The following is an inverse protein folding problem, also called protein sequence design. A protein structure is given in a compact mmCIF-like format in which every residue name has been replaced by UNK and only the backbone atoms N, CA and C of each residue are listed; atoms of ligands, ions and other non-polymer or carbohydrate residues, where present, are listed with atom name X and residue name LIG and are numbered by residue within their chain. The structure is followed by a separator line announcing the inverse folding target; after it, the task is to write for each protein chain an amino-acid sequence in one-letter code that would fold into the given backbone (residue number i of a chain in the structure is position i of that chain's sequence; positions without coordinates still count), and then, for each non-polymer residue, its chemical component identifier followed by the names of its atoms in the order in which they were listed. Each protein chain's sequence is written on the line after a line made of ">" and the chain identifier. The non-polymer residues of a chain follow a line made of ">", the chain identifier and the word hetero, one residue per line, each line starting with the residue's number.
data_IF_455900911962
#
_entry.id   IF_455900911962
#
_cell.length_a   1.000
_cell.length_b   1.000
_cell.length_c   1.000
_cell.angle_alpha   90.00
_cell.angle_beta   90.00
_cell.angle_gamma   90.00
#
_symmetry.space_group_name_H-M   'P 1'
#
loop_
_entity.id
_entity.type
_entity.pdbx_description
1 polymer ?
#
# COMPACT_ATOMS: atom_id res chain seq x y z
N UNK A 1 -57.16 -12.39 50.93
CA UNK A 1 -56.21 -12.67 49.43
C UNK A 1 -56.05 -11.77 49.07
N UNK A 2 -54.62 -11.51 49.19
CA UNK A 2 -54.05 -10.14 48.38
C UNK A 2 -52.79 -10.62 47.29
N UNK A 3 -53.32 -10.45 45.95
CA UNK A 3 -52.58 -10.52 44.96
C UNK A 3 -51.26 -9.54 44.69
N UNK A 4 -49.93 -9.40 45.04
CA UNK A 4 -48.98 -8.70 44.67
C UNK A 4 -48.50 -9.04 43.04
N UNK A 5 -48.43 -8.02 42.07
CA UNK A 5 -48.25 -8.12 40.82
C UNK A 5 -46.61 -7.76 40.72
N UNK A 6 -45.98 -8.68 40.13
CA UNK A 6 -44.80 -9.03 40.01
C UNK A 6 -44.29 -8.91 38.29
N UNK A 7 -44.78 -7.14 37.79
CA UNK A 7 -44.26 -6.80 36.44
C UNK A 7 -43.36 -5.63 36.50
N UNK A 8 -42.85 -5.34 37.36
CA UNK A 8 -41.95 -3.53 36.82
C UNK A 8 -40.31 -3.97 37.04
N UNK A 9 -39.81 -5.00 36.65
CA UNK A 9 -38.32 -4.91 36.81
C UNK A 9 -37.41 -5.60 35.65
N UNK A 10 -38.59 -5.73 34.46
CA UNK A 10 -37.84 -6.02 33.12
C UNK A 10 -37.40 -4.79 32.32
N UNK A 11 -37.45 -3.61 32.25
CA UNK A 11 -37.31 -2.86 31.34
C UNK A 11 -36.08 -2.28 31.25
N UNK A 12 -35.06 -1.87 32.76
CA UNK A 12 -34.29 -1.38 32.74
C UNK A 12 -32.81 -1.86 32.28
N UNK A 13 -32.77 -3.27 31.83
CA UNK A 13 -31.70 -4.00 31.51
C UNK A 13 -30.93 -3.45 30.24
N UNK A 14 -31.82 -3.50 29.55
CA UNK A 14 -31.81 -2.96 27.94
C UNK A 14 -31.45 -2.16 27.68
N UNK A 15 -31.46 -0.71 28.23
CA UNK A 15 -31.01 0.74 28.09
C UNK A 15 -29.91 0.99 28.47
N UNK A 16 -28.76 0.15 29.32
CA UNK A 16 -27.24 0.26 29.92
C UNK A 16 -26.73 -0.65 28.74
N UNK A 17 -27.32 -1.64 28.34
CA UNK A 17 -26.33 -2.34 27.21
C UNK A 17 -26.45 -1.64 25.75
N UNK A 18 -26.58 -0.55 25.49
CA UNK A 18 -26.71 0.37 24.34
C UNK A 18 -25.24 1.19 24.81
N UNK A 19 -24.93 1.67 25.81
CA UNK A 19 -24.21 2.48 26.00
C UNK A 19 -22.56 1.92 26.01
N UNK A 20 -22.94 0.74 26.16
CA UNK A 20 -21.17 -0.01 26.71
C UNK A 20 -20.73 -0.77 24.62
N UNK A 21 -21.09 0.26 23.77
CA UNK A 21 -20.88 -0.15 22.77
C UNK A 21 -19.15 0.50 22.85
N UNK A 22 -17.72 -0.44 22.70
CA UNK A 22 -16.79 0.22 22.43
C UNK A 22 -16.89 1.02 20.81
N UNK A 23 -16.20 2.67 21.09
CA UNK A 23 -16.17 3.10 19.76
C UNK A 23 -15.18 2.35 19.42
N UNK A 24 -15.28 1.41 18.31
CA UNK A 24 -14.32 0.64 17.51
C UNK A 24 -13.69 1.76 16.79
N UNK A 25 -12.47 1.90 16.86
CA UNK A 25 -11.56 2.83 16.65
C UNK A 25 -11.79 1.96 14.89
N UNK A 26 -12.39 2.74 13.54
CA UNK A 26 -12.62 2.37 12.68
C UNK A 26 -11.07 2.02 12.15
N UNK A 27 -10.42 1.28 11.76
CA UNK A 27 -9.28 1.17 11.08
C UNK A 27 -9.76 1.80 9.35
N UNK A 28 -9.19 2.97 9.50
CA UNK A 28 -9.78 3.59 7.41
C UNK A 28 -8.58 2.54 7.13
N UNK A 29 -9.27 1.03 6.53
CA UNK A 29 -8.02 0.70 5.45
C UNK A 29 -8.27 1.03 4.02
N UNK A 30 -7.65 2.08 3.46
CA UNK A 30 -7.69 2.98 2.30
C UNK A 30 -6.10 2.45 2.16
N UNK A 31 -6.55 1.48 0.07
CA UNK A 31 -5.34 1.22 -0.14
C UNK A 31 -5.35 2.03 -1.77
N UNK A 32 -4.37 2.57 -2.01
CA UNK A 32 -4.36 2.58 -3.71
C UNK A 32 -2.44 1.67 -4.19
N UNK A 33 -3.05 1.96 -5.38
CA UNK A 33 -1.76 1.05 -5.94
C UNK A 33 -1.15 1.88 -7.69
N UNK A 34 0.06 1.46 -7.93
CA UNK A 34 0.07 2.24 -9.40
C UNK A 34 1.55 1.35 -9.75
N UNK A 35 1.75 1.26 -11.31
CA UNK A 35 3.37 0.74 -11.15
C UNK A 35 4.11 1.95 -11.83
N UNK A 36 4.97 0.93 -11.81
CA UNK A 36 6.18 1.85 -12.35
C UNK A 36 6.69 1.79 -13.86
N UNK A 37 6.05 2.62 -14.65
CA UNK A 37 5.67 2.01 -15.93
C UNK A 37 6.84 2.31 -16.72
N UNK A 38 7.33 3.58 -16.75
CA UNK A 38 8.45 4.63 -17.35
C UNK A 38 9.90 4.54 -16.93
N UNK A 39 10.83 3.46 -17.72
CA UNK A 39 11.62 3.34 -17.56
C UNK A 39 13.04 4.33 -17.90
N UNK A 40 14.04 4.51 -17.58
CA UNK A 40 15.31 5.54 -18.26
C UNK A 40 15.89 4.58 -19.42
N UNK A 41 16.65 5.64 -20.22
CA UNK A 41 17.38 5.03 -21.44
C UNK A 41 18.18 3.85 -21.12
N UNK A 42 18.84 3.64 -19.96
CA UNK A 42 19.61 2.23 -19.81
C UNK A 42 18.38 1.07 -19.69
N UNK A 43 17.37 1.13 -19.25
CA UNK A 43 16.34 -0.12 -19.01
C UNK A 43 15.41 0.30 -20.20
N UNK A 44 15.40 1.16 -20.73
CA UNK A 44 14.20 1.38 -21.88
C UNK A 44 14.00 0.09 -22.90
N UNK A 45 15.03 -0.56 -23.24
CA UNK A 45 15.14 -1.90 -23.76
C UNK A 45 14.26 -2.85 -23.29
N UNK A 46 14.16 -3.19 -22.30
CA UNK A 46 13.12 -3.86 -21.81
C UNK A 46 11.59 -3.40 -21.20
N UNK A 47 11.16 -4.29 -21.41
CA UNK A 47 9.57 -4.66 -21.74
C UNK A 47 9.51 -4.04 -19.95
N UNK A 48 8.34 -2.96 -19.44
CA UNK A 48 7.69 -2.63 -18.16
C UNK A 48 6.60 -2.74 -18.12
N UNK A 49 5.24 -3.29 -17.30
CA UNK A 49 6.34 -2.34 -15.62
C UNK A 49 7.28 -2.58 -14.79
N UNK A 50 8.19 -2.42 -14.10
CA UNK A 50 9.22 -2.87 -13.60
C UNK A 50 9.00 -3.03 -12.03
N UNK A 51 8.08 -2.29 -11.42
CA UNK A 51 7.48 -2.84 -10.20
C UNK A 51 5.82 -1.89 -9.98
N UNK A 52 5.20 -2.86 -8.89
CA UNK A 52 4.24 -2.50 -8.51
C UNK A 52 4.38 -1.55 -6.99
N UNK A 53 3.54 -0.11 -6.92
CA UNK A 53 3.46 0.39 -5.48
C UNK A 53 2.51 -0.22 -5.37
N UNK A 54 2.30 -0.17 -3.85
CA UNK A 54 0.84 0.00 -3.66
C UNK A 54 1.47 0.63 -1.71
N UNK A 55 0.39 1.50 -1.51
CA UNK A 55 0.10 2.47 -0.46
C UNK A 55 -0.78 2.12 0.55
N UNK A 56 -1.08 1.71 1.69
CA UNK A 56 -1.89 1.48 2.66
C UNK A 56 -2.03 2.50 3.64
N UNK A 57 -3.28 3.54 3.46
CA UNK A 57 -3.01 4.28 4.93
C UNK A 57 -3.49 3.68 5.96
N UNK A 58 -2.77 3.71 6.73
CA UNK A 58 -3.37 2.22 7.94
C UNK A 58 -4.33 3.27 9.10
N UNK A 59 -3.73 4.45 9.06
CA UNK A 59 -4.50 5.37 10.10
C UNK A 59 -4.09 7.14 9.35
N UNK A 60 -4.88 7.59 9.66
CA UNK A 60 -4.96 9.06 9.06
C UNK A 60 -3.65 10.19 9.37
N UNK A 61 -2.86 9.23 9.95
CA UNK A 61 -1.08 9.53 10.12
C UNK A 61 -0.08 8.89 9.50
N UNK A 62 -0.36 7.35 9.52
CA UNK A 62 0.35 5.62 9.09
C UNK A 62 -0.28 5.45 7.98
N UNK A 63 0.18 5.55 6.94
CA UNK A 63 1.01 4.34 5.60
C UNK A 63 2.16 3.51 5.80
N UNK A 64 1.61 2.21 4.77
CA UNK A 64 2.26 1.47 5.34
C UNK A 64 2.91 1.28 3.13
N UNK A 65 3.99 1.71 2.72
CA UNK A 65 4.06 1.66 1.60
C UNK A 65 5.20 0.24 0.92
N UNK A 66 4.76 -0.64 -0.38
CA UNK A 66 5.17 -1.74 -0.37
C UNK A 66 5.40 -1.65 -2.21
N UNK A 67 6.43 -1.78 -2.49
CA UNK A 67 7.24 -1.58 -3.36
C UNK A 67 7.61 -3.44 -4.40
N UNK A 68 7.20 -3.91 -4.84
CA UNK A 68 7.20 -5.40 -5.63
C UNK A 68 7.71 -5.41 -6.95
N UNK A 69 8.42 -6.08 -6.99
CA UNK A 69 9.36 -6.41 -8.38
C UNK A 69 8.73 -7.02 -9.46
N UNK A 70 8.30 -6.53 -10.79
CA UNK A 70 7.40 -7.41 -11.52
C UNK A 70 8.11 -8.41 -12.41
N UNK A 71 7.95 -9.19 -13.05
CA UNK A 71 8.59 -10.28 -14.50
C UNK A 71 7.25 -9.98 -15.50
N UNK A 72 8.56 -9.63 -16.62
CA UNK A 72 8.25 -9.59 -17.88
C UNK A 72 9.00 -9.87 -18.95
N UNK A 73 8.05 -10.57 -20.27
CA UNK A 73 9.25 -11.04 -21.11
C UNK A 73 10.71 -11.75 -20.41
N UNK A 74 10.55 -12.44 -19.63
CA UNK A 74 11.43 -13.79 -18.82
C UNK A 74 12.40 -13.01 -18.01
N UNK A 75 12.25 -11.62 -17.67
CA UNK A 75 13.01 -10.60 -16.85
C UNK A 75 12.74 -10.71 -15.55
N UNK A 76 13.08 -10.61 -14.54
CA UNK A 76 12.77 -9.86 -13.21
C UNK A 76 13.18 -8.74 -12.93
N UNK A 77 12.64 -7.61 -12.13
CA UNK A 77 13.05 -6.38 -11.92
C UNK A 77 13.63 -6.17 -10.72
N UNK A 78 15.10 -6.31 -9.81
CA UNK A 78 14.98 -6.25 -8.51
C UNK A 78 15.12 -5.13 -8.15
N UNK A 79 15.18 -4.58 -7.07
CA UNK A 79 15.44 -3.33 -6.44
C UNK A 79 16.50 -3.49 -5.60
N UNK A 80 17.42 -2.32 -5.68
CA UNK A 80 18.96 -2.04 -4.64
C UNK A 80 19.59 -0.86 -4.94
N UNK A 81 20.49 -0.74 -4.24
CA UNK A 81 21.90 0.35 -4.58
C UNK A 81 21.42 1.47 -3.82
N UNK A 82 21.89 2.17 -3.91
CA UNK A 82 21.21 3.86 -3.66
C UNK A 82 20.24 4.17 -4.22
N UNK A 83 19.22 4.82 -3.68
CA UNK A 83 18.22 4.94 -4.19
C UNK A 83 17.23 3.57 -4.93
N UNK A 84 17.38 2.44 -3.74
CA UNK A 84 16.95 1.69 -4.28
C UNK A 84 15.13 1.32 -4.61
N UNK A 85 14.33 2.29 -3.68
CA UNK A 85 13.53 3.14 -4.04
C UNK A 85 13.06 4.68 -3.00
N UNK A 86 12.54 5.24 -4.19
CA UNK A 86 12.05 6.93 -3.87
C UNK A 86 10.89 7.16 -3.68
N UNK A 87 9.83 7.81 -3.07
CA UNK A 87 8.58 8.18 -3.26
C UNK A 87 9.02 10.09 -2.57
N UNK A 88 7.43 10.61 -3.15
CA UNK A 88 7.23 12.07 -2.62
C UNK A 88 6.27 12.21 -1.95
N UNK A 89 6.93 11.95 -0.49
CA UNK A 89 5.53 11.93 1.33
C UNK A 89 5.03 13.34 0.46
N UNK A 90 3.44 13.67 0.64
CA UNK A 90 2.82 14.33 0.74
C UNK A 90 2.28 14.98 2.49
N UNK A 91 3.59 15.62 2.63
CA UNK A 91 3.40 15.69 3.82
C UNK A 91 4.86 17.16 4.29
N UNK A 92 4.50 17.81 5.03
CA UNK A 92 5.31 19.01 5.16
C UNK A 92 6.38 18.52 6.28
N UNK A 93 6.12 17.50 7.44
CA UNK A 93 7.11 16.70 8.19
C UNK A 93 6.66 15.36 8.21
N UNK A 94 7.74 14.38 8.01
CA UNK A 94 6.68 12.68 8.85
C UNK A 94 8.25 11.80 8.73
N UNK A 95 7.99 10.82 9.63
CA UNK A 95 8.94 10.04 9.96
C UNK A 95 8.96 8.68 9.24
N UNK A 96 9.98 8.10 8.59
CA UNK A 96 10.42 6.82 8.49
C UNK A 96 10.59 5.43 9.23
N UNK A 97 9.73 4.10 9.26
CA UNK A 97 10.64 3.39 9.94
C UNK A 97 10.49 1.75 9.35
N UNK A 98 10.35 0.33 10.44
CA UNK A 98 10.15 -0.59 9.70
C UNK A 98 10.58 -1.01 7.91
N UNK A 99 11.74 -0.18 7.81
CA UNK A 99 12.30 -0.60 6.40
C UNK A 99 12.94 -1.98 6.44
N UNK A 100 11.67 -3.11 5.69
CA UNK A 100 12.31 -4.04 5.24
C UNK A 100 12.58 -4.24 4.30
N UNK A 101 12.83 -5.94 3.37
CA UNK A 101 12.55 -6.47 1.91
C UNK A 101 12.97 -7.94 2.03
N UNK A 102 12.48 -8.41 1.44
CA UNK A 102 12.87 -9.67 0.27
C UNK A 102 13.91 -9.99 -0.83
N UNK A 103 13.97 -11.16 -0.99
CA UNK A 103 14.40 -11.77 -2.17
C UNK A 103 13.99 -13.44 -2.02
N UNK A 104 13.27 -13.76 -3.09
CA UNK A 104 13.08 -15.05 -3.55
C UNK A 104 14.12 -15.98 -4.49
N UNK A 105 15.14 -14.83 -4.85
CA UNK A 105 15.93 -15.24 -6.11
C UNK A 105 17.07 -16.51 -5.33
N UNK A 106 17.90 -17.16 -6.07
CA UNK A 106 18.84 -17.42 -5.33
C UNK A 106 20.42 -17.05 -4.71
N UNK A 107 20.94 -17.14 -4.18
CA UNK A 107 22.35 -16.22 -3.90
C UNK A 107 21.70 -14.55 -3.32
N UNK A 108 21.11 -14.12 -2.95
CA UNK A 108 20.79 -12.42 -2.89
C UNK A 108 20.67 -12.58 -1.11
N UNK A 109 21.02 -11.37 -0.62
CA UNK A 109 21.03 -11.37 0.73
C UNK A 109 20.36 -9.79 0.94
N UNK A 110 19.11 -9.40 0.97
CA UNK A 110 18.36 -8.24 1.14
C UNK A 110 19.33 -7.43 2.20
N UNK A 111 18.96 -5.69 1.67
CA UNK A 111 19.49 -4.94 2.37
C UNK A 111 20.62 -5.12 3.15
N UNK A 112 21.74 -4.50 4.20
CA UNK A 112 20.51 -3.78 5.02
C UNK A 112 19.89 -2.87 4.15
N UNK A 113 19.31 -1.76 4.81
CA UNK A 113 18.99 -0.56 4.30
C UNK A 113 18.60 0.66 5.37
N UNK A 114 18.64 1.64 4.70
CA UNK A 114 18.89 3.11 5.70
C UNK A 114 17.95 4.12 4.79
N UNK A 115 18.00 5.05 5.66
CA UNK A 115 17.16 6.25 5.37
C UNK A 115 18.07 7.17 4.75
N UNK A 116 18.01 7.48 3.15
CA UNK A 116 18.60 8.06 2.62
C UNK A 116 18.37 9.67 2.61
N UNK A 117 17.12 10.10 3.08
CA UNK A 117 16.58 11.22 3.58
C UNK A 117 16.28 12.26 2.02
N UNK A 118 16.23 12.80 1.28
CA UNK A 118 15.83 13.82 0.35
C UNK A 118 16.55 13.34 -0.50
N UNK A 119 16.59 12.54 -1.59
CA UNK A 119 17.80 12.26 -2.47
C UNK A 119 17.49 13.67 -3.87
N UNK A 120 18.99 14.01 -4.37
CA UNK A 120 18.63 15.27 -5.56
C UNK A 120 18.58 14.30 -7.02
N UNK A 121 17.98 14.76 -7.54
CA UNK A 121 17.07 14.20 -8.74
C UNK A 121 17.88 12.51 -9.32
N UNK A 122 16.83 12.03 -9.32
CA UNK A 122 16.70 10.81 -9.87
C UNK A 122 16.99 10.74 -11.44
N UNK A 123 18.15 10.27 -12.17
CA UNK A 123 18.29 10.65 -13.71
C UNK A 123 17.31 10.99 -14.83
N UNK A 124 16.89 11.86 -14.93
CA UNK A 124 15.68 12.58 -15.43
C UNK A 124 14.21 12.36 -14.92
N UNK A 125 13.83 12.12 -13.83
CA UNK A 125 12.56 11.82 -13.56
C UNK A 125 12.49 12.88 -12.33
N UNK A 126 13.41 13.61 -11.88
CA UNK A 126 12.76 14.56 -11.13
C UNK A 126 13.27 14.16 -9.62
N UNK A 127 13.22 15.24 -8.17
CA UNK A 127 13.80 14.59 -7.42
C UNK A 127 12.35 13.96 -6.41
N UNK A 128 13.51 13.59 -5.12
CA UNK A 128 11.99 12.75 -3.95
C UNK A 128 12.40 13.39 -2.80
N UNK A 129 11.56 13.40 -1.95
CA UNK A 129 11.33 14.07 -0.78
C UNK A 129 12.03 13.02 0.06
N UNK A 130 11.79 11.21 -0.57
CA UNK A 130 12.49 10.53 0.80
C UNK A 130 12.87 9.10 -0.04
N UNK A 131 14.18 9.16 0.41
CA UNK A 131 14.98 7.89 -0.14
C UNK A 131 15.09 6.79 0.50
N UNK A 132 14.89 5.30 0.22
CA UNK A 132 15.79 4.29 0.80
C UNK A 132 16.58 3.86 0.08
N UNK A 133 17.74 3.15 0.74
CA UNK A 133 18.76 2.89 0.34
C UNK A 133 18.96 1.73 0.69
N UNK A 134 19.89 0.69 -0.01
CA UNK A 134 20.43 -0.79 0.46
C UNK A 134 21.61 -1.02 0.22
N UNK A 135 21.96 -1.81 1.27
CA UNK A 135 23.77 -2.23 0.80
C UNK A 135 23.82 -2.57 -0.52
N UNK A 136 25.05 -2.39 -1.22
CA UNK A 136 26.07 -2.23 -2.45
C UNK A 136 25.21 -3.62 -3.56
N UNK A 137 24.67 -3.00 -4.05
CA UNK A 137 24.70 -3.67 -5.66
C UNK A 137 23.73 -4.71 -5.63
N UNK A 138 23.90 -5.58 -7.00
CA UNK A 138 22.82 -6.10 -7.53
C UNK A 138 22.27 -7.52 -7.07
N UNK A 139 23.45 -8.04 -5.78
CA UNK A 139 23.43 -9.56 -4.41
C UNK A 139 23.05 -8.78 -3.14
N UNK A 140 22.44 -7.52 -3.16
CA UNK A 140 21.76 -6.98 -2.21
C UNK A 140 20.45 -6.67 -2.42
N UNK A 141 19.95 -6.96 -3.71
CA UNK A 141 18.91 -6.35 -4.40
C UNK A 141 17.62 -7.02 -3.83
N UNK A 142 16.57 -6.63 -3.68
CA UNK A 142 15.02 -7.21 -3.66
C UNK A 142 14.33 -7.22 -4.28
N UNK A 143 13.27 -8.48 -3.88
CA UNK A 143 12.07 -8.80 -4.98
C UNK A 143 10.83 -8.00 -4.01
N UNK A 144 11.30 -7.47 -2.88
CA UNK A 144 10.10 -6.86 -2.03
C UNK A 144 10.51 -5.61 -1.58
N UNK A 145 10.31 -4.48 -1.10
CA UNK A 145 10.55 -3.56 0.09
C UNK A 145 9.57 -2.54 0.60
N UNK A 146 9.06 -3.09 1.86
CA UNK A 146 8.32 -2.24 2.14
C UNK A 146 8.96 -1.13 3.68
N UNK A 147 8.53 -0.21 3.72
CA UNK A 147 8.74 0.52 4.84
C UNK A 147 7.03 1.47 5.70
N UNK A 148 7.26 2.45 6.78
CA UNK A 148 6.21 2.87 7.14
C UNK A 148 6.60 4.49 6.98
N UNK A 149 5.31 4.93 7.09
CA UNK A 149 5.58 6.49 7.09
C UNK A 149 4.82 6.96 7.98
N UNK A 150 4.84 8.16 8.89
CA UNK A 150 4.21 8.52 9.69
C UNK A 150 4.01 10.47 9.57
N UNK A 151 2.78 10.58 9.25
CA UNK A 151 3.04 12.05 8.69
C UNK A 151 2.96 12.90 10.14
N UNK A 152 3.86 13.79 10.80
CA UNK A 152 4.19 14.72 11.72
C UNK A 152 3.47 16.05 12.01
N UNK A 153 3.39 16.19 10.45
CA UNK A 153 2.95 17.75 10.51
C UNK A 153 1.20 17.69 10.03
N UNK A 154 0.56 16.73 10.12
CA UNK A 154 -0.77 16.63 9.79
C UNK A 154 -1.69 15.28 9.91
N UNK A 155 -2.75 15.45 8.73
CA UNK A 155 -3.31 13.84 8.49
C UNK A 155 -3.11 13.83 6.89
N UNK A 156 -3.01 12.43 6.52
CA UNK A 156 -3.66 12.14 4.99
C UNK A 156 -5.35 12.10 5.15
N UNK A 157 -5.98 11.90 4.12
CA UNK A 157 -7.68 11.72 4.14
C UNK A 157 -8.07 10.22 3.67
N UNK A 158 -6.74 9.77 2.54
CA UNK A 158 -7.51 8.74 1.83
C UNK A 158 -5.77 8.33 1.16
N UNK A 159 -5.76 7.30 1.14
CA UNK A 159 -4.21 7.14 0.72
C UNK A 159 -3.74 7.07 -0.85
N UNK A 160 -4.73 7.75 -1.64
CA UNK A 160 -4.13 8.77 -2.51
C UNK A 160 -3.34 9.92 -2.36
N UNK A 161 -3.82 10.52 -1.21
CA UNK A 161 -3.13 11.52 -0.28
C UNK A 161 -1.71 11.90 0.60
N UNK A 162 -0.96 9.90 0.08
CA UNK A 162 0.01 9.85 0.94
C UNK A 162 1.29 10.50 0.27
N UNK A 163 1.06 9.94 -1.39
CA UNK A 163 2.01 11.01 -1.80
C UNK A 163 1.82 11.51 -2.89
N UNK A 164 2.55 12.71 -2.97
CA UNK A 164 2.06 13.55 -4.58
C UNK A 164 3.06 13.48 -5.34
N UNK A 165 2.82 13.56 -7.02
CA UNK A 165 3.99 14.02 -7.81
C UNK A 165 4.70 14.49 -7.63
N UNK A 166 6.23 14.66 -8.12
CA UNK A 166 6.87 16.21 -8.32
C UNK A 166 7.16 16.59 -9.75
N UNK A 167 7.46 17.96 -9.88
CA UNK A 167 7.40 18.40 -11.21
C UNK A 167 7.91 17.82 -12.64
N UNK A 168 8.05 16.50 -12.01
CA UNK A 168 7.84 15.31 -13.61
C UNK A 168 7.00 14.53 -13.34
N UNK A 169 6.11 14.62 -13.02
CA UNK A 169 4.75 13.59 -12.69
C UNK A 169 5.31 12.20 -12.34
N UNK A 170 6.05 12.35 -11.41
CA UNK A 170 6.69 11.33 -10.69
C UNK A 170 6.05 10.98 -9.27
N UNK A 171 5.61 10.02 -8.97
CA UNK A 171 5.04 9.87 -6.57
C UNK A 171 5.88 8.91 -6.86
N UNK A 172 6.59 8.04 -7.44
CA UNK A 172 7.65 6.77 -7.05
C UNK A 172 8.82 7.07 -7.80
N UNK A 173 9.80 6.14 -7.61
CA UNK A 173 10.97 5.46 -8.39
C UNK A 173 11.81 4.50 -7.79
N UNK A 174 12.64 3.62 -8.57
CA UNK A 174 13.19 2.82 -7.72
C UNK A 174 14.55 2.77 -8.85
N UNK A 175 15.57 1.91 -8.17
CA UNK A 175 16.69 1.49 -9.00
C UNK A 175 16.56 0.40 -9.39
N UNK A 176 16.21 -0.04 -10.76
CA UNK A 176 16.07 -1.23 -11.23
C UNK A 176 17.18 -1.85 -11.80
N UNK A 177 17.48 -3.41 -11.26
CA UNK A 177 18.41 -4.26 -12.07
C UNK A 177 17.28 -5.25 -12.56
N UNK A 178 17.66 -5.43 -14.38
CA UNK A 178 16.82 -6.00 -14.84
C UNK A 178 17.73 -7.73 -15.18
N UNK A 179 17.06 -8.67 -14.58
CA UNK A 179 18.18 -9.75 -14.50
C UNK A 179 17.24 -11.07 -14.80
N UNK A 180 17.68 -12.19 -15.29
CA UNK A 180 16.80 -13.25 -15.75
C UNK A 180 15.45 -13.83 -14.62
N UNK A 181 14.46 -14.34 -15.26
CA UNK A 181 13.82 -14.95 -14.02
C UNK A 181 13.44 -16.88 -14.34
N UNK A 182 13.77 -17.45 -12.84
CA UNK A 182 14.08 -16.97 -11.75
C UNK A 182 15.72 -15.99 -11.40
N UNK A 183 15.03 -15.51 -10.86
CA UNK A 183 16.56 -14.64 -9.63
C UNK A 183 17.83 -15.04 -9.56
N UNK A 184 18.95 -15.50 -10.35
CA UNK A 184 20.00 -15.33 -9.63
C UNK A 184 21.19 -15.09 -9.62
N UNK A 185 21.46 -14.59 -8.22
CA UNK A 185 22.79 -13.58 -8.26
C UNK A 185 24.16 -13.83 -9.23
N UNK A 186 24.51 -14.98 -9.32
CA UNK A 186 25.25 -15.58 -10.43
C UNK A 186 25.89 -15.01 -11.64
N UNK A 187 24.12 -14.60 -12.38
CA UNK A 187 23.89 -14.26 -13.51
C UNK A 187 24.23 -12.80 -13.58
N UNK A 188 24.09 -11.99 -12.58
CA UNK A 188 24.33 -10.91 -12.77
C UNK A 188 23.00 -9.97 -13.43
N UNK A 189 23.41 -8.90 -13.38
CA UNK A 189 22.29 -7.78 -13.87
C UNK A 189 22.91 -7.63 -15.06
N UNK A 190 21.58 -7.72 -16.20
CA UNK A 190 21.63 -7.68 -17.75
C UNK A 190 21.95 -6.49 -17.81
N UNK A 191 21.19 -5.76 -17.37
CA UNK A 191 21.11 -3.76 -17.32
C UNK A 191 20.74 -3.30 -15.78
N UNK A 192 21.06 -2.16 -15.75
CA UNK A 192 20.80 -1.36 -14.42
C UNK A 192 20.25 0.07 -14.90
N UNK A 193 19.35 0.59 -14.29
CA UNK A 193 18.85 2.26 -14.05
C UNK A 193 17.84 2.40 -13.31
N UNK A 194 16.86 3.33 -13.83
CA UNK A 194 15.81 3.40 -13.10
C UNK A 194 14.09 3.53 -13.55
N UNK A 195 12.94 3.33 -12.91
CA UNK A 195 11.93 3.56 -13.35
C UNK A 195 10.77 4.34 -12.36
N UNK A 196 9.99 4.47 -12.66
CA UNK A 196 9.09 5.98 -11.93
C UNK A 196 7.87 5.67 -12.61
N UNK A 197 6.84 6.13 -12.04
CA UNK A 197 5.16 5.36 -11.96
C UNK A 197 4.56 7.09 -11.42
N UNK A 198 3.59 7.62 -11.38
CA UNK A 198 2.38 7.98 -10.59
C UNK A 198 0.95 7.42 -10.71
N UNK A 199 0.15 7.55 -9.79
CA UNK A 199 -1.35 6.93 -9.69
C UNK A 199 -2.01 7.78 -10.83
N UNK A 200 -1.68 8.78 -11.12
CA UNK A 200 -2.56 9.51 -12.32
C UNK A 200 -2.33 8.67 -14.03
N UNK A 201 -1.18 7.83 -14.16
CA UNK A 201 -0.97 7.17 -15.47
C UNK A 201 -0.97 5.98 -15.54
N UNK A 202 -2.04 5.45 -15.20
CA UNK A 202 -3.33 4.01 -14.76
C UNK A 202 -2.67 2.90 -16.45
N UNK A 203 -2.42 1.08 -15.65
CA UNK A 203 -3.53 0.92 -15.75
C UNK A 203 -4.03 -0.57 -14.75
N UNK A 204 -4.66 -1.34 -14.72
CA UNK A 204 -6.46 -1.35 -14.64
C UNK A 204 -6.77 -0.83 -12.96
N UNK A 205 -8.31 -0.59 -13.19
CA UNK A 205 -9.02 -0.49 -11.94
C UNK A 205 -9.23 -1.58 -11.03
N UNK A 206 -8.00 -1.60 -10.17
CA UNK A 206 -8.26 -2.85 -8.86
C UNK A 206 -9.42 -2.59 -8.10
N UNK A 207 -10.06 -3.62 -8.36
CA UNK A 207 -11.19 -3.88 -7.79
C UNK A 207 -11.62 -3.92 -6.32
N UNK A 208 -11.39 -2.79 -5.83
CA UNK A 208 -11.35 -2.42 -4.53
C UNK A 208 -12.93 -3.14 -3.80
N UNK A 209 -12.25 -4.19 -2.90
CA UNK A 209 -13.04 -5.13 -2.44
C UNK A 209 -14.96 -4.51 -1.85
N UNK A 210 -15.77 -4.96 -2.68
CA UNK A 210 -16.96 -4.40 -2.40
C UNK A 210 -17.20 -4.22 -0.96
N UNK A 211 -17.74 -3.49 -0.06
CA UNK A 211 -17.63 -3.37 1.41
C UNK A 211 -18.66 -4.08 1.91
N UNK A 212 -18.43 -4.75 2.58
CA UNK A 212 -19.63 -5.85 3.48
C UNK A 212 -21.00 -4.93 3.29
N UNK A 213 -20.74 -3.91 3.63
CA UNK A 213 -22.36 -2.79 3.63
C UNK A 213 -23.24 -3.91 2.39
N UNK A 214 -23.07 -4.67 1.13
CA UNK A 214 -23.26 -5.39 0.07
C UNK A 214 -24.26 -6.22 0.69
N UNK A 215 -23.60 -7.17 1.92
CA UNK A 215 -23.59 -8.38 2.54
C UNK A 215 -25.15 -7.72 3.52
N UNK A 216 -24.74 -6.85 4.39
CA UNK A 216 -25.73 -5.57 5.03
C UNK A 216 -27.38 -5.42 4.98
N UNK A 217 -27.26 -4.88 3.22
CA UNK A 217 -28.21 -4.48 2.47
C UNK A 217 -29.16 -5.39 2.09
N UNK A 218 -28.44 -7.15 1.53
CA UNK A 218 -29.28 -8.09 1.41
C UNK A 218 -29.62 -8.45 2.44
N UNK A 219 -28.82 -8.61 3.71
CA UNK A 219 -29.32 -9.56 4.71
C UNK A 219 -30.76 -8.73 5.34
N UNK A 220 -30.60 -6.82 5.32
CA UNK A 220 -31.15 -5.57 5.85
C UNK A 220 -32.71 -6.33 4.85
N UNK A 221 -32.71 -6.31 3.66
CA UNK A 221 -33.71 -6.53 2.92
C UNK A 221 -34.15 -8.20 2.88
N UNK A 222 -34.03 -8.98 2.90
CA UNK A 222 -34.46 -10.21 2.84
C UNK A 222 -34.88 -10.23 4.37
N UNK A 223 -34.51 -10.04 5.58
CA UNK A 223 -35.58 -9.97 6.65
C UNK A 223 -36.92 -9.22 6.58
N UNK A 224 -36.60 -7.73 5.78
CA UNK A 224 -38.01 -6.76 5.44
C UNK A 224 -38.82 -7.78 4.97
N UNK A 225 -38.48 -8.59 3.95
CA UNK A 225 -38.94 -9.20 2.84
C UNK A 225 -39.92 -10.43 3.71
N UNK A 226 -39.28 -11.09 4.67
CA UNK A 226 -39.59 -12.37 5.06
C UNK A 226 -40.72 -11.58 6.44
N UNK A 227 -40.68 -10.73 6.71
CA UNK A 227 -41.46 -9.77 7.80
C UNK A 227 -42.99 -9.41 7.21
N UNK A 228 -42.23 -8.32 5.77
CA UNK A 228 -43.43 -8.09 5.06
C UNK A 228 -44.99 -9.64 4.70
N UNK A 229 -44.57 -10.87 4.52
CA UNK A 229 -45.17 -11.81 3.92
C UNK A 229 -46.30 -12.41 5.01
N UNK A 230 -45.54 -12.39 6.16
CA UNK A 230 -46.70 -12.77 7.58
C UNK A 230 -47.55 -11.34 7.67
N UNK A 231 -47.45 -10.10 7.18
CA UNK A 231 -48.77 -9.21 7.79
C UNK A 231 -50.04 -9.57 6.22
N UNK A 232 -49.56 -10.12 5.04
CA UNK A 232 -50.60 -10.44 4.20
C UNK A 232 -51.47 -11.28 4.32
N UNK A 233 -50.91 -12.59 5.22
CA UNK A 233 -52.08 -13.65 5.34
C UNK A 233 -53.04 -13.86 6.51
N UNK A 234 -53.36 -12.24 7.12
CA UNK A 234 -54.70 -12.03 7.83
C UNK A 234 -55.41 -11.21 7.16
#
# INVERSE_FOLDING_TARGET
>A
MRRTSKHSIIFIGLIVALLLTPIWAYAVIDTTSFDLGLGNTAISGYTGPYAHVEVDLNTTTTATITFTSLTNSGNIYLMGDGGSVDVNVNATTWTLSNITGSNAGTGFTPGPYSDGGAANAINGFGSFNQTIDSFDGFTHSSDMITFDLTNTSGTWTDALSVLAANDHDAAAAAHIFVTSSPANAKNGALATGFATGNEGGGPPPFETPEPSTIILIGAGLLSLGLRGRKWMQK
#
